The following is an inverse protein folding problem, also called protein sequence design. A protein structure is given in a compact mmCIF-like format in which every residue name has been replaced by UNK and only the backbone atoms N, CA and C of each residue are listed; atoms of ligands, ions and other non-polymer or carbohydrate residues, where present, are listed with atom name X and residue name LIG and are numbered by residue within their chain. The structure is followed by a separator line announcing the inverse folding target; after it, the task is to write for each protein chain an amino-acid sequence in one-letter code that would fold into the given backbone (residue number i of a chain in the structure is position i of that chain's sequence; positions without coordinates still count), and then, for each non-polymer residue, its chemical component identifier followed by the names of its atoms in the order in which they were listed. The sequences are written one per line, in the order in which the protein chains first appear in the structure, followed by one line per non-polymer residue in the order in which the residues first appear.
data_IF_910631188778
#
_entry.id   IF_910631188778
#
_cell.length_a   1.000
_cell.length_b   1.000
_cell.length_c   1.000
_cell.angle_alpha   90.00
_cell.angle_beta   90.00
_cell.angle_gamma   90.00
#
_symmetry.space_group_name_H-M   'P 1'
#
loop_
_entity.id
_entity.type
_entity.pdbx_description
1 polymer ?
#
# COMPACT_ATOMS: atom_id res chain seq x y z
N UNK A 1 -20.21 -8.70 3.56
CA UNK A 1 -20.37 -8.28 4.95
C UNK A 1 -21.13 -6.71 4.85
N UNK A 2 -21.24 -5.81 3.68
CA UNK A 2 -22.10 -4.35 3.76
C UNK A 2 -23.42 -5.18 3.24
N UNK A 3 -23.97 -6.21 3.71
CA UNK A 3 -25.19 -6.85 3.70
C UNK A 3 -25.86 -7.28 5.30
N UNK A 4 -24.86 -7.15 5.57
CA UNK A 4 -25.16 -7.68 7.55
C UNK A 4 -26.10 -6.13 8.37
N UNK A 5 -27.63 -7.12 8.45
CA UNK A 5 -27.92 -6.07 9.63
C UNK A 5 -27.45 -5.63 10.78
N UNK A 6 -28.07 -4.45 11.26
CA UNK A 6 -26.83 -4.20 12.62
C UNK A 6 -27.66 -5.38 13.52
N UNK A 7 -27.31 -5.62 14.78
CA UNK A 7 -27.44 -6.40 16.10
C UNK A 7 -28.51 -5.03 16.58
N UNK A 8 -29.91 -5.86 16.91
CA UNK A 8 -31.12 -5.27 17.96
C UNK A 8 -30.39 -4.25 19.36
N UNK A 9 -29.14 -4.48 19.22
CA UNK A 9 -29.03 -3.18 20.77
C UNK A 9 -28.62 -2.11 20.07
N UNK A 10 -29.35 -0.73 20.88
CA UNK A 10 -29.90 0.56 20.63
C UNK A 10 -28.60 0.64 20.11
N UNK A 11 -27.04 0.87 20.82
CA UNK A 11 -25.71 1.51 20.43
C UNK A 11 -25.58 1.04 18.64
N UNK A 12 -25.78 -0.57 18.61
CA UNK A 12 -25.47 -0.58 17.32
C UNK A 12 -26.00 -0.05 16.37
N UNK A 13 -27.55 -0.02 16.43
CA UNK A 13 -28.33 0.62 15.14
C UNK A 13 -28.02 2.12 15.32
N UNK A 14 -27.43 2.75 16.62
CA UNK A 14 -27.04 3.74 16.01
C UNK A 14 -25.78 4.67 15.56
N UNK A 15 -24.81 3.70 15.59
CA UNK A 15 -23.50 3.48 14.92
C UNK A 15 -23.93 3.01 13.45
N UNK A 16 -24.86 2.40 12.90
CA UNK A 16 -24.96 1.69 11.60
C UNK A 16 -25.73 2.78 11.12
N UNK A 17 -26.90 3.69 11.87
CA UNK A 17 -27.19 4.92 11.07
C UNK A 17 -26.80 6.46 11.10
N UNK A 18 -25.78 6.39 11.91
CA UNK A 18 -24.51 7.58 11.07
C UNK A 18 -23.59 7.31 10.26
N UNK A 19 -22.71 5.88 10.49
CA UNK A 19 -22.61 5.66 8.92
C UNK A 19 -22.86 5.44 7.75
N UNK A 20 -24.37 5.62 7.84
CA UNK A 20 -25.24 5.20 6.55
C UNK A 20 -25.34 6.49 6.05
N UNK A 21 -25.45 7.86 7.05
CA UNK A 21 -25.70 9.01 6.56
C UNK A 21 -24.30 9.99 6.48
N UNK A 22 -23.04 9.38 7.23
CA UNK A 22 -22.13 10.26 7.11
C UNK A 22 -21.05 10.21 6.43
N UNK A 23 -21.15 9.72 5.03
CA UNK A 23 -19.90 9.63 3.85
C UNK A 23 -19.57 11.06 3.34
N UNK A 24 -18.21 10.73 2.86
CA UNK A 24 -17.93 11.67 1.78
C UNK A 24 -17.58 11.38 0.21
N UNK A 25 -17.37 12.85 -0.14
CA UNK A 25 -17.64 12.62 -2.24
C UNK A 25 -18.57 11.92 -2.20
N UNK A 26 -18.48 11.24 -2.95
CA UNK A 26 -19.40 10.27 -3.90
C UNK A 26 -19.83 8.74 -3.12
N UNK A 27 -19.70 8.64 -1.87
CA UNK A 27 -19.75 7.59 -1.12
C UNK A 27 -20.45 7.82 0.42
N UNK A 28 -21.49 8.44 0.26
CA UNK A 28 -22.44 8.91 1.03
C UNK A 28 -23.12 8.07 2.39
N UNK A 29 -23.10 6.78 1.61
CA UNK A 29 -23.29 5.54 3.00
C UNK A 29 -21.80 4.70 3.04
N UNK A 30 -21.39 4.92 3.93
CA UNK A 30 -20.14 4.09 4.60
C UNK A 30 -20.56 2.81 4.64
N UNK A 31 -21.64 1.87 4.69
CA UNK A 31 -22.02 0.56 4.85
C UNK A 31 -22.12 -0.02 4.09
N UNK A 32 -22.47 0.32 2.43
CA UNK A 32 -22.66 -0.21 1.25
C UNK A 32 -21.00 -0.45 0.56
N UNK A 33 -21.02 -1.18 -0.33
CA UNK A 33 -20.21 -0.78 -1.13
C UNK A 33 -19.85 0.14 -2.07
N UNK A 34 -18.44 0.66 -2.55
CA UNK A 34 -18.44 1.36 -3.75
C UNK A 34 -19.37 1.32 -4.73
N UNK A 35 -20.14 1.74 -5.38
CA UNK A 35 -21.03 1.53 -6.47
C UNK A 35 -19.97 1.74 -8.11
N UNK A 36 -19.21 2.76 -7.81
CA UNK A 36 -18.36 3.41 -8.92
C UNK A 36 -16.80 2.48 -8.49
N UNK A 37 -16.60 1.87 -8.01
CA UNK A 37 -15.23 1.56 -7.40
C UNK A 37 -13.83 2.29 -7.89
N UNK A 38 -14.36 3.43 -7.90
CA UNK A 38 -13.63 4.53 -7.87
C UNK A 38 -12.62 4.04 -6.39
N UNK A 39 -13.27 3.72 -5.07
CA UNK A 39 -12.08 3.60 -4.19
C UNK A 39 -11.13 2.41 -4.07
N UNK A 40 -12.24 0.82 -4.35
CA UNK A 40 -10.69 0.12 -4.62
C UNK A 40 -10.00 0.24 -5.76
N UNK A 41 -10.61 0.94 -6.52
CA UNK A 41 -9.09 1.17 -7.50
C UNK A 41 -8.16 2.33 -7.05
N UNK A 42 -8.33 2.97 -6.54
CA UNK A 42 -7.29 4.08 -6.11
C UNK A 42 -6.64 3.08 -4.90
N UNK A 43 -6.96 2.63 -4.06
CA UNK A 43 -6.06 1.70 -3.12
C UNK A 43 -5.71 0.98 -4.58
N UNK A 44 -6.01 0.33 -4.98
CA UNK A 44 -5.16 -0.61 -6.17
C UNK A 44 -3.39 0.09 -6.38
N UNK A 45 -4.03 1.05 -6.89
CA UNK A 45 -2.51 2.11 -7.33
C UNK A 45 -2.11 3.04 -6.09
N UNK A 46 -2.06 2.98 -5.45
CA UNK A 46 -1.47 3.28 -4.16
C UNK A 46 -0.50 2.48 -3.74
N UNK A 47 -1.11 0.43 -3.65
CA UNK A 47 -0.52 -0.16 -3.53
C UNK A 47 0.21 -0.56 -4.18
N UNK A 48 0.10 -0.54 -5.54
CA UNK A 48 1.00 -0.72 -7.11
C UNK A 48 2.36 0.40 -6.83
N UNK A 49 1.90 1.43 -6.03
CA UNK A 49 2.97 2.48 -6.17
C UNK A 49 3.91 2.04 -4.72
N UNK A 50 3.42 1.55 -3.71
CA UNK A 50 4.02 1.10 -2.64
C UNK A 50 5.24 -0.44 -2.83
N UNK A 51 4.73 -0.66 -3.66
CA UNK A 51 5.23 -2.06 -4.30
C UNK A 51 6.40 -1.70 -4.84
N UNK A 52 6.27 -0.89 -5.78
CA UNK A 52 7.23 0.37 -6.73
C UNK A 52 8.55 0.54 -5.81
N UNK A 53 7.73 0.94 -4.78
CA UNK A 53 8.66 1.76 -4.00
C UNK A 53 9.87 1.06 -3.04
N UNK A 54 9.31 -0.31 -2.63
CA UNK A 54 9.73 -1.28 -1.77
C UNK A 54 10.71 -1.85 -2.59
N UNK A 55 10.41 -2.09 -3.72
CA UNK A 55 10.85 -2.99 -5.43
C UNK A 55 12.27 -2.21 -5.44
N UNK A 56 11.91 -0.69 -5.45
CA UNK A 56 13.67 0.26 -6.19
C UNK A 56 14.16 0.42 -4.64
N UNK A 57 13.78 0.20 -3.70
CA UNK A 57 14.72 0.49 -2.48
C UNK A 57 15.34 -0.74 -2.23
N UNK A 58 14.96 -2.03 -2.51
CA UNK A 58 15.57 -3.35 -2.42
C UNK A 58 16.93 -3.23 -3.63
N UNK A 59 16.15 -2.78 -4.77
CA UNK A 59 17.36 -2.94 -5.76
C UNK A 59 18.44 -2.04 -5.54
N UNK A 60 18.38 -1.02 -5.26
CA UNK A 60 19.32 -0.15 -4.79
C UNK A 60 20.53 -0.39 -3.82
N UNK A 61 19.95 -1.26 -2.58
CA UNK A 61 20.63 -1.93 -1.43
C UNK A 61 21.22 -3.34 -1.94
N UNK A 62 20.44 -3.96 -3.13
CA UNK A 62 21.38 -5.36 -3.55
C UNK A 62 22.10 -4.57 -4.42
N UNK A 63 22.27 -3.83 -5.69
CA UNK A 63 23.14 -3.37 -6.22
C UNK A 63 24.47 -2.51 -5.50
N UNK A 64 24.21 -1.55 -4.75
CA UNK A 64 24.99 -1.43 -3.68
C UNK A 64 26.22 -2.79 -3.14
N UNK A 65 25.12 -3.71 -2.52
CA UNK A 65 26.22 -4.84 -2.09
C UNK A 65 27.12 -5.48 -3.21
N UNK A 66 26.73 -5.60 -4.38
CA UNK A 66 27.14 -6.28 -5.53
C UNK A 66 28.56 -5.71 -5.95
N UNK A 67 28.26 -4.67 -6.21
CA UNK A 67 29.57 -3.72 -7.02
C UNK A 67 30.79 -3.74 -6.06
N UNK A 68 30.50 -4.14 -4.76
CA UNK A 68 31.79 -4.05 -3.89
C UNK A 68 32.11 -5.94 -4.43
N UNK A 69 31.89 -6.43 -4.79
CA UNK A 69 32.19 -8.02 -4.87
C UNK A 69 32.31 -8.74 -5.79
N UNK A 70 32.29 -8.02 -7.20
CA UNK A 70 32.32 -8.35 -8.27
C UNK A 70 33.46 -9.43 -8.84
N UNK A 71 33.37 -10.74 -9.12
CA UNK A 71 33.91 -11.55 -9.99
C UNK A 71 33.23 -12.86 -10.05
N UNK A 72 32.73 -12.96 -9.41
CA UNK A 72 32.25 -14.58 -9.39
C UNK A 72 30.79 -14.68 -8.82
N UNK A 73 29.94 -13.63 -8.91
CA UNK A 73 28.57 -13.67 -8.83
C UNK A 73 27.44 -13.78 -10.09
N UNK A 74 27.84 -13.28 -11.00
CA UNK A 74 27.01 -12.88 -12.33
C UNK A 74 25.92 -14.01 -12.45
N UNK A 75 26.47 -15.42 -12.31
CA UNK A 75 25.20 -16.51 -12.15
C UNK A 75 24.05 -16.62 -10.85
N UNK A 76 24.78 -16.02 -9.99
CA UNK A 76 23.62 -16.03 -8.50
C UNK A 76 22.87 -15.21 -9.36
N UNK A 77 23.02 -14.08 -9.67
CA UNK A 77 22.50 -12.61 -9.80
C UNK A 77 20.76 -13.06 -10.86
N UNK A 78 21.27 -13.98 -11.54
CA UNK A 78 20.25 -13.93 -12.83
C UNK A 78 19.01 -15.30 -12.01
N UNK A 79 19.29 -16.08 -10.90
CA UNK A 79 18.49 -16.40 -10.20
C UNK A 79 17.88 -15.75 -9.15
N UNK A 80 18.36 -14.55 -8.48
CA UNK A 80 17.91 -13.54 -7.67
C UNK A 80 16.99 -12.32 -8.29
N UNK A 81 17.54 -12.19 -9.60
CA UNK A 81 16.71 -11.32 -10.48
C UNK A 81 15.80 -12.23 -10.56
N UNK A 82 15.03 -13.28 -11.29
CA UNK A 82 13.82 -13.90 -11.21
C UNK A 82 13.02 -14.35 -10.01
N UNK A 83 13.50 -14.76 -8.83
CA UNK A 83 12.97 -14.51 -8.20
C UNK A 83 12.54 -13.38 -7.46
N UNK A 84 13.08 -11.94 -7.80
CA UNK A 84 12.53 -10.75 -7.61
C UNK A 84 11.24 -10.07 -8.47
N UNK A 85 11.63 -10.51 -9.32
CA UNK A 85 10.81 -10.27 -10.69
C UNK A 85 9.02 -11.43 -10.31
N UNK A 86 9.29 -12.06 -10.21
CA UNK A 86 8.08 -13.13 -9.64
C UNK A 86 7.36 -12.53 -8.30
N UNK A 87 8.30 -12.21 -7.43
CA UNK A 87 7.73 -11.78 -6.19
C UNK A 87 6.81 -10.34 -6.43
N UNK A 88 7.83 -9.46 -7.51
CA UNK A 88 7.23 -7.86 -7.78
C UNK A 88 5.65 -8.21 -8.25
N UNK A 89 5.29 -9.23 -9.13
CA UNK A 89 4.78 -9.64 -10.08
C UNK A 89 3.26 -10.34 -9.55
N UNK A 90 4.13 -10.85 -8.61
CA UNK A 90 2.60 -11.45 -7.25
C UNK A 90 2.34 -10.61 -6.42
N UNK A 91 2.91 -9.42 -6.11
CA UNK A 91 2.79 -8.08 -5.07
C UNK A 91 1.78 -7.36 -5.87
N UNK A 92 1.92 -7.29 -7.50
CA UNK A 92 1.10 -6.18 -8.28
C UNK A 92 -0.05 -7.39 -8.73
N UNK A 93 -0.11 -8.41 -8.84
CA UNK A 93 -1.31 -9.59 -8.67
C UNK A 93 -2.06 -9.18 -7.60
N UNK A 94 -1.93 -9.38 -6.57
CA UNK A 94 -2.40 -8.91 -5.59
C UNK A 94 -2.86 -7.97 -5.34
N UNK A 95 -2.31 -6.77 -5.69
CA UNK A 95 -3.09 -5.67 -5.40
C UNK A 95 -4.26 -5.26 -6.59
N UNK A 96 -3.76 -5.72 -7.33
CA UNK A 96 -5.22 -5.91 -8.42
C UNK A 96 -6.13 -6.69 -8.16
N UNK A 97 -5.85 -8.10 -7.22
CA UNK A 97 -6.55 -8.82 -6.53
C UNK A 97 -7.59 -8.11 -5.80
N UNK A 98 -7.74 -7.02 -4.90
CA UNK A 98 -7.73 -5.93 -4.04
C UNK A 98 -9.29 -5.30 -4.42
N UNK A 99 -9.18 -5.17 -6.11
CA UNK A 99 -10.22 -5.10 -7.18
C UNK A 99 -11.84 -5.30 -6.83
N UNK A 100 -11.85 -6.77 -7.02
CA UNK A 100 -12.88 -7.34 -6.66
C UNK A 100 -13.49 -7.81 -5.39
N UNK A 101 -12.22 -7.68 -4.41
CA UNK A 101 -12.66 -8.10 -3.01
C UNK A 101 -13.19 -6.43 -2.46
N UNK A 102 -12.72 -5.40 -3.07
CA UNK A 102 -13.59 -4.53 -2.63
C UNK A 102 -15.31 -4.00 -3.08
N UNK A 103 -15.65 -4.75 -3.73
CA UNK A 103 -17.23 -4.51 -4.37
C UNK A 103 -17.71 -5.66 -3.20
N UNK A 104 -17.00 -6.26 -2.53
CA UNK A 104 -17.89 -7.03 -1.27
C UNK A 104 -17.75 -6.75 0.02
N UNK A 105 -16.74 -5.47 0.25
CA UNK A 105 -16.76 -4.97 1.52
C UNK A 105 -17.19 -3.36 1.00
N UNK A 106 -17.28 -3.14 2.73
CA UNK A 106 -18.32 -1.35 2.73
C UNK A 106 -16.78 -0.71 2.41
N UNK A 107 -17.41 0.25 2.17
CA UNK A 107 -16.82 1.86 1.36
C UNK A 107 -16.13 2.53 2.72
N UNK A 108 -16.55 1.92 4.05
CA UNK A 108 -15.49 2.64 5.26
C UNK A 108 -14.42 1.49 5.39
N UNK A 109 -14.54 0.17 5.25
CA UNK A 109 -12.99 -0.45 5.08
C UNK A 109 -12.63 -0.71 3.51
N UNK A 110 -12.92 -0.27 2.62
CA UNK A 110 -11.79 0.36 1.38
C UNK A 110 -11.23 1.51 1.80
N UNK A 111 -11.95 2.46 2.13
CA UNK A 111 -11.11 3.78 2.79
C UNK A 111 -10.11 3.98 3.67
N UNK A 112 -10.26 3.30 4.95
CA UNK A 112 -9.60 2.46 5.51
C UNK A 112 -7.85 2.21 4.62
N UNK A 113 -8.25 1.43 3.83
CA UNK A 113 -7.16 0.44 3.29
C UNK A 113 -6.54 1.83 2.54
N UNK A 114 -7.34 2.47 1.68
CA UNK A 114 -7.12 3.79 0.94
C UNK A 114 -5.94 5.08 1.81
N UNK A 115 -6.48 5.11 3.10
CA UNK A 115 -5.91 6.59 4.03
C UNK A 115 -4.70 5.78 4.70
N UNK A 116 -4.68 4.49 4.83
CA UNK A 116 -3.54 3.86 5.55
C UNK A 116 -2.59 3.35 4.77
N UNK A 117 -2.96 2.96 3.59
CA UNK A 117 -1.73 2.48 2.85
C UNK A 117 -0.50 3.89 2.02
N UNK A 118 -1.60 5.15 1.84
CA UNK A 118 -1.08 6.12 1.36
C UNK A 118 -0.53 7.23 2.84
N UNK A 119 -0.67 6.68 4.04
CA UNK A 119 0.07 7.26 5.24
C UNK A 119 1.14 6.65 5.31
N UNK A 120 0.75 5.17 5.19
CA UNK A 120 2.31 4.32 4.78
C UNK A 120 2.84 4.74 3.44
N UNK A 121 2.80 5.16 2.64
CA UNK A 121 3.52 5.02 1.41
C UNK A 121 4.12 6.78 1.63
N UNK A 122 3.35 7.48 2.63
CA UNK A 122 3.98 9.14 2.68
C UNK A 122 4.83 8.85 3.78
N UNK A 123 5.18 8.34 4.90
CA UNK A 123 6.00 7.84 5.95
C UNK A 123 7.11 7.32 5.29
N UNK A 124 7.19 6.40 4.27
CA UNK A 124 8.27 5.98 3.38
C UNK A 124 9.02 7.05 2.39
N UNK A 125 8.29 7.54 2.11
CA UNK A 125 8.68 8.85 0.83
C UNK A 125 9.42 9.97 1.66
N UNK A 126 8.65 10.61 2.87
CA UNK A 126 9.19 11.80 3.83
C UNK A 126 10.40 11.14 3.89
N UNK A 127 10.51 9.74 5.38
CA UNK A 127 12.15 9.22 5.90
C UNK A 127 13.21 8.74 4.74
N UNK A 128 12.85 8.86 3.06
CA UNK A 128 13.63 8.51 2.45
C UNK A 128 14.32 10.01 1.60
N UNK A 129 13.33 10.87 1.76
CA UNK A 129 13.49 11.90 1.38
C UNK A 129 15.00 12.70 2.29
N UNK A 130 16.57 13.05 1.29
CA UNK A 130 17.55 13.39 1.56
C UNK A 130 17.46 14.61 2.41
N UNK A 131 16.34 15.63 1.81
CA UNK A 131 15.92 16.95 2.09
C UNK A 131 15.64 17.19 3.28
N UNK A 132 14.46 16.24 3.53
CA UNK A 132 13.85 15.31 5.00
C UNK A 132 14.84 15.73 5.97
N UNK A 133 15.67 14.86 5.69
CA UNK A 133 16.81 14.03 6.58
C UNK A 133 17.93 14.98 6.96
N UNK A 134 17.96 15.89 6.09
CA UNK A 134 19.29 16.99 6.13
C UNK A 134 18.48 17.91 7.12
N UNK A 135 17.14 18.49 7.35
CA UNK A 135 16.27 19.16 7.84
C UNK A 135 16.08 18.96 9.50
N UNK A 136 15.99 17.60 9.70
CA UNK A 136 16.19 16.80 10.72
C UNK A 136 17.49 16.39 11.43
N UNK A 137 18.59 16.51 10.86
CA UNK A 137 19.96 16.77 11.73
C UNK A 137 20.24 14.53 11.37
N UNK A 138 19.44 13.79 10.53
CA UNK A 138 20.37 12.39 10.41
C UNK A 138 21.08 12.40 9.61
N UNK A 139 22.39 11.99 10.12
CA UNK A 139 23.71 12.18 8.86
C UNK A 139 22.94 10.85 7.77
N UNK A 140 23.36 11.39 6.53
CA UNK A 140 23.51 10.39 5.88
C UNK A 140 24.50 9.58 5.48
N UNK A 141 24.33 7.85 5.47
CA UNK A 141 25.08 6.78 5.91
C UNK A 141 26.26 7.44 5.05
N UNK A 142 26.94 7.55 5.09
CA UNK A 142 28.58 7.37 4.35
C UNK A 142 28.67 6.11 4.45
N UNK A 143 28.31 5.07 3.72
CA UNK A 143 29.35 3.68 3.04
C UNK A 143 30.87 4.57 3.00
N UNK A 144 31.46 4.00 3.89
CA UNK A 144 32.89 4.56 3.45
C UNK A 144 33.44 3.26 2.80
N UNK A 145 33.88 4.11 1.40
CA UNK A 145 35.19 2.53 1.04
C UNK A 145 35.91 2.30 1.58
#
# INVERSE_FOLDING_TARGET
MSFMYPIADHNSQLIHSQLSTEGILWFSNLTLSDPYLVLPFLTAVVNLTIVQVIVSQLMDKLFASLFLHSNERLRKMETKTKMHAILTNAARGLSVALIPIGLVMPASVCWYWFVSSTMGLCQTWVLHSKAFRQHIGIQSTHTNN
#
